data_IF_129118373677
#
_entry.id   IF_129118373677
#
_cell.length_a   1.000
_cell.length_b   1.000
_cell.length_c   1.000
_cell.angle_alpha   90.00
_cell.angle_beta   90.00
_cell.angle_gamma   90.00
#
_symmetry.space_group_name_H-M   'P 1'
#
loop_
_entity.id
_entity.type
_entity.pdbx_description
1 polymer ?
#
# COMPACT_ATOMS: atom_id res chain seq x y z
N UNK A 1 -9.70 7.19 -6.63
CA UNK A 1 -8.34 7.54 -5.67
C UNK A 1 -7.38 6.74 -5.28
N UNK A 2 -6.25 7.31 -4.91
CA UNK A 2 -5.55 5.70 -5.40
C UNK A 2 -4.99 5.78 -3.94
N UNK A 3 -4.14 4.70 -3.08
CA UNK A 3 -3.60 4.93 -2.11
C UNK A 3 -2.20 5.25 -1.86
N UNK A 4 -1.90 5.75 -0.93
CA UNK A 4 0.04 5.96 -0.61
C UNK A 4 0.13 5.50 0.79
N UNK A 5 1.64 5.14 0.31
CA UNK A 5 2.60 5.03 1.51
C UNK A 5 3.31 5.91 2.21
N UNK A 6 3.54 5.99 3.00
CA UNK A 6 4.26 6.97 4.00
C UNK A 6 5.60 6.49 4.55
N UNK A 7 6.10 7.98 4.76
CA UNK A 7 7.90 7.52 5.46
C UNK A 7 7.77 6.39 6.63
N UNK A 8 6.70 6.39 7.59
CA UNK A 8 6.70 5.81 8.88
C UNK A 8 6.41 3.48 8.32
N UNK A 9 6.12 3.99 6.71
CA UNK A 9 6.43 2.06 6.34
C UNK A 9 7.71 1.58 7.31
N UNK A 10 7.16 0.49 7.65
CA UNK A 10 8.55 -0.61 8.23
C UNK A 10 9.30 -1.84 7.24
N UNK A 11 8.67 -1.50 5.48
CA UNK A 11 8.94 -2.51 5.10
C UNK A 11 8.86 -4.19 5.58
N UNK A 12 7.30 -4.54 5.98
CA UNK A 12 7.15 -5.74 6.71
C UNK A 12 6.35 -6.43 5.19
N UNK A 13 6.09 -5.95 4.44
CA UNK A 13 5.67 -7.16 3.42
C UNK A 13 3.56 -7.17 3.26
N UNK A 14 3.35 -7.16 4.33
CA UNK A 14 2.01 -7.24 4.63
C UNK A 14 0.67 -6.62 3.96
N UNK A 15 0.85 -5.15 3.18
CA UNK A 15 -0.06 -5.00 2.02
C UNK A 15 0.03 -5.79 0.87
N UNK A 16 1.56 -6.37 0.29
CA UNK A 16 1.84 -6.57 -1.17
C UNK A 16 0.73 -7.63 -1.01
N UNK A 17 0.67 -8.72 -0.49
CA UNK A 17 -0.68 -9.58 -0.59
C UNK A 17 -2.02 -9.77 -0.77
N UNK A 18 -2.06 -8.90 -0.01
CA UNK A 18 -3.60 -8.12 0.29
C UNK A 18 -3.94 -7.35 -0.92
N UNK A 19 -3.35 -6.74 -2.20
CA UNK A 19 -3.13 -6.17 -3.03
C UNK A 19 -4.06 -7.07 -4.45
N UNK A 20 -5.42 -7.07 -4.36
CA UNK A 20 -5.75 -7.76 -5.77
C UNK A 20 -5.67 -7.45 -7.08
N UNK A 21 -4.96 -6.00 -7.14
CA UNK A 21 -4.54 -5.66 -8.31
C UNK A 21 -3.31 -5.87 -8.81
N UNK A 22 -2.46 -6.20 -7.77
CA UNK A 22 -0.95 -6.13 -7.81
C UNK A 22 -0.29 -4.83 -8.46
N UNK A 23 -1.07 -3.87 -7.62
CA UNK A 23 -0.41 -2.23 -7.65
C UNK A 23 0.66 -1.64 -6.70
N UNK A 24 1.16 -2.95 -5.89
CA UNK A 24 2.08 -2.26 -4.67
C UNK A 24 3.75 -3.60 -5.11
N UNK A 25 4.61 -2.16 -4.88
CA UNK A 25 5.91 -2.73 -5.08
C UNK A 25 7.13 -2.68 -4.17
N UNK A 26 7.88 -3.81 -3.57
CA UNK A 26 8.99 -3.66 -2.68
C UNK A 26 10.07 -2.57 -3.14
N UNK A 27 10.37 -2.16 -1.81
CA UNK A 27 11.65 -1.34 -1.95
C UNK A 27 12.19 -0.66 -0.70
N UNK A 28 12.81 0.37 -0.60
CA UNK A 28 12.99 0.71 1.19
C UNK A 28 11.94 1.32 2.02
N UNK A 29 10.75 1.87 1.47
CA UNK A 29 9.57 1.77 1.81
C UNK A 29 8.91 0.63 0.66
N UNK A 30 7.88 0.12 1.02
CA UNK A 30 6.81 -0.48 -0.03
C UNK A 30 6.13 0.99 -1.02
N UNK A 31 6.02 0.96 -2.43
CA UNK A 31 5.39 2.26 -2.57
C UNK A 31 3.85 1.42 -3.66
N UNK A 32 2.88 2.48 -3.98
CA UNK A 32 1.47 1.66 -4.80
C UNK A 32 1.70 2.87 -5.91
N UNK A 33 1.35 2.08 -7.25
CA UNK A 33 1.30 2.33 -8.30
C UNK A 33 -0.36 2.85 -8.16
N UNK A 34 -0.23 4.22 -8.16
CA UNK A 34 -1.56 5.01 -8.91
C UNK A 34 -2.21 4.60 -9.76
N UNK A 35 -1.78 4.37 -11.26
CA UNK A 35 -2.27 4.13 -12.57
C UNK A 35 -3.32 2.49 -12.67
N UNK A 36 -2.52 2.14 -11.22
CA UNK A 36 -3.02 0.49 -11.21
C UNK A 36 -3.93 0.37 -9.81
N UNK A 37 -4.00 1.10 -8.77
CA UNK A 37 -4.77 1.34 -7.67
C UNK A 37 -6.19 1.53 -7.98
N UNK A 38 -6.83 0.42 -7.44
CA UNK A 38 -8.44 0.53 -7.55
C UNK A 38 -9.45 1.03 -6.21
N UNK A 39 -8.67 2.06 -5.49
CA UNK A 39 -9.23 2.04 -4.38
C UNK A 39 -10.05 1.69 -3.34
N UNK A 40 -9.64 0.25 -3.23
CA UNK A 40 -10.14 -1.06 -2.30
C UNK A 40 -10.05 -0.93 -1.00
N UNK A 41 -8.69 -0.26 -0.26
CA UNK A 41 -8.62 -0.50 1.06
C UNK A 41 -7.68 -1.67 1.45
N UNK A 42 -7.71 -2.39 0.90
CA UNK A 42 -7.37 -3.71 1.47
C UNK A 42 -5.85 -3.50 2.52
N UNK A 43 -5.06 -2.90 1.75
CA UNK A 43 -3.87 -2.33 1.83
C UNK A 43 -3.63 -1.92 2.83
N UNK A 44 -4.32 -0.92 3.58
CA UNK A 44 -4.02 0.33 4.82
C UNK A 44 -5.18 -0.54 5.78
N UNK A 45 -6.12 -1.50 5.79
CA UNK A 45 -6.06 -2.53 6.63
C UNK A 45 -5.48 -3.31 6.94
N UNK A 46 -4.88 -3.82 6.16
CA UNK A 46 -3.68 -4.90 6.58
C UNK A 46 -2.06 -3.75 7.45
N UNK A 47 -2.24 -3.19 7.24
CA UNK A 47 -1.06 -2.26 7.72
C UNK A 47 -0.71 -2.14 9.06
N UNK A 48 0.40 -2.37 9.30
CA UNK A 48 0.08 -2.64 11.34
C UNK A 48 0.70 -1.30 11.53
N UNK A 49 1.20 -0.14 11.20
CA UNK A 49 1.73 0.98 11.70
C UNK A 49 0.75 2.01 11.02
N UNK A 50 -0.56 1.71 10.49
CA UNK A 50 -1.76 2.62 9.48
C UNK A 50 -0.86 3.40 8.38
N UNK A 51 0.08 3.07 7.73
CA UNK A 51 1.32 4.29 6.92
C UNK A 51 0.51 4.50 5.40
N UNK A 52 -0.94 3.67 5.53
CA UNK A 52 -1.51 3.89 4.17
C UNK A 52 -2.40 5.13 3.80
N UNK A 53 -3.21 5.79 3.17
CA UNK A 53 -3.55 6.71 3.23
C UNK A 53 -4.05 7.05 1.83
N UNK A 54 -5.26 7.33 1.82
CA UNK A 54 -6.23 7.81 0.48
C UNK A 54 -5.96 9.11 0.26
N UNK A 55 -5.16 9.26 -1.17
CA UNK A 55 -5.53 10.54 -2.06
C UNK A 55 -5.88 10.56 -3.37
#
# INVERSE_FOLDING_TARGET
MAHFIQDSCIACGSCIDECPVGAISEGDIYSIDADTCIDCGNCAEACPTDSIIAQ
#
